data_IF_560792451670
#
_entry.id   IF_560792451670
#
_cell.length_a   1.000
_cell.length_b   1.000
_cell.length_c   1.000
_cell.angle_alpha   90.00
_cell.angle_beta   90.00
_cell.angle_gamma   90.00
#
_symmetry.space_group_name_H-M   'P 1'
#
loop_
_entity.id
_entity.type
_entity.pdbx_description
1 polymer ?
#
# COMPACT_ATOMS: atom_id res chain seq x y z
N UNK A 1 14.55 2.07 9.18
CA UNK A 1 15.51 0.73 9.03
C UNK A 1 15.29 -0.33 10.03
N UNK A 2 14.28 -1.18 8.89
CA UNK A 2 13.76 -2.90 10.02
C UNK A 2 14.73 -3.19 10.66
N UNK A 3 16.16 -3.92 9.61
CA UNK A 3 17.00 -4.27 9.98
C UNK A 3 17.39 -4.37 11.50
N UNK A 4 17.53 -3.00 11.33
CA UNK A 4 17.94 -1.86 13.12
C UNK A 4 17.12 -2.70 14.06
N UNK A 5 16.06 -2.33 13.78
CA UNK A 5 14.96 -2.52 14.77
C UNK A 5 14.67 -4.46 15.46
N UNK A 6 15.01 -5.05 13.95
CA UNK A 6 14.61 -6.73 14.22
C UNK A 6 16.05 -7.07 15.28
N UNK A 7 17.71 -6.52 15.20
CA UNK A 7 18.49 -6.56 16.04
C UNK A 7 18.28 -6.14 17.26
N UNK A 8 17.80 -4.86 17.57
CA UNK A 8 17.59 -4.17 18.64
C UNK A 8 16.50 -5.44 19.55
N UNK A 9 15.66 -5.59 18.98
CA UNK A 9 14.49 -6.29 19.62
C UNK A 9 14.35 -8.16 19.70
N UNK A 10 15.95 -8.21 19.42
CA UNK A 10 16.31 -10.07 19.40
C UNK A 10 15.59 -10.87 18.45
N UNK A 11 14.82 -10.05 17.32
CA UNK A 11 14.20 -11.17 16.63
C UNK A 11 15.39 -11.43 15.08
N UNK A 12 16.68 -10.43 15.30
CA UNK A 12 17.46 -11.21 14.79
C UNK A 12 19.06 -11.25 15.36
N UNK A 13 19.98 -12.10 15.27
CA UNK A 13 21.39 -11.66 15.66
C UNK A 13 21.77 -10.87 15.26
N UNK A 14 22.95 -10.47 15.88
CA UNK A 14 23.61 -9.15 15.57
C UNK A 14 23.92 -8.25 16.51
N UNK A 15 24.70 -6.87 15.91
CA UNK A 15 24.90 -5.86 16.74
C UNK A 15 24.61 -4.76 16.17
N UNK A 16 24.23 -3.59 16.62
CA UNK A 16 23.93 -2.37 16.14
C UNK A 16 25.09 -1.25 16.63
N UNK A 17 26.19 -0.87 15.47
CA UNK A 17 27.43 0.13 16.06
C UNK A 17 26.38 1.34 15.66
N UNK A 18 27.06 2.67 16.28
CA UNK A 18 27.14 3.89 16.12
C UNK A 18 27.87 4.75 15.74
N UNK A 19 28.99 4.65 14.82
CA UNK A 19 30.23 5.51 15.15
C UNK A 19 30.09 6.57 14.09
N UNK A 20 29.76 7.98 14.54
CA UNK A 20 29.88 9.34 13.72
C UNK A 20 31.01 9.40 13.07
N UNK A 21 31.60 10.75 12.18
CA UNK A 21 32.62 11.17 11.72
C UNK A 21 33.33 11.74 12.35
N UNK A 22 32.89 12.60 13.29
CA UNK A 22 33.42 13.30 14.52
C UNK A 22 34.08 12.44 15.18
N UNK A 23 33.22 11.12 15.72
CA UNK A 23 34.34 10.08 16.68
C UNK A 23 35.33 9.30 15.77
N UNK A 24 34.71 8.58 15.25
CA UNK A 24 36.55 8.36 14.29
C UNK A 24 37.24 9.16 13.71
N UNK A 25 37.25 10.65 13.93
CA UNK A 25 38.41 11.83 13.82
C UNK A 25 39.01 11.42 15.16
N UNK A 26 38.38 11.77 15.97
CA UNK A 26 38.32 11.82 17.81
C UNK A 26 39.49 10.64 18.08
N UNK A 27 39.07 9.70 17.34
CA UNK A 27 39.87 8.06 17.30
C UNK A 27 40.56 7.90 16.47
N UNK A 28 41.05 9.42 15.63
CA UNK A 28 42.78 9.25 14.94
C UNK A 28 42.39 8.57 13.37
N UNK A 29 41.14 8.70 12.55
CA UNK A 29 40.96 8.79 11.40
C UNK A 29 41.64 9.45 10.88
N UNK A 30 41.90 10.36 10.91
CA UNK A 30 43.12 11.92 10.25
C UNK A 30 44.08 11.72 10.70
N UNK A 31 44.81 10.95 11.67
CA UNK A 31 45.60 10.54 12.00
C UNK A 31 46.71 9.39 10.49
N UNK A 32 45.65 8.69 10.28
CA UNK A 32 45.49 7.21 9.43
C UNK A 32 46.16 7.84 8.29
N UNK A 33 45.26 8.90 7.63
CA UNK A 33 45.37 9.68 6.45
C UNK A 33 46.69 10.26 6.14
N UNK A 34 47.13 10.92 7.41
CA UNK A 34 48.16 11.62 7.55
C UNK A 34 49.61 10.88 7.02
N UNK A 35 49.42 9.10 7.84
CA UNK A 35 50.53 8.68 7.50
C UNK A 35 50.45 8.02 6.55
N UNK A 36 48.98 7.35 5.53
CA UNK A 36 49.20 6.79 4.73
C UNK A 36 49.44 7.79 3.17
N UNK A 37 49.70 9.09 3.63
CA UNK A 37 49.36 9.94 2.56
C UNK A 37 50.90 10.67 2.65
N UNK A 38 51.20 10.56 3.60
CA UNK A 38 52.97 11.04 3.65
C UNK A 38 53.10 12.63 4.42
N UNK A 39 51.74 13.27 4.63
CA UNK A 39 51.22 14.71 5.40
C UNK A 39 51.39 14.47 6.89
N UNK A 40 52.09 15.69 7.34
CA UNK A 40 52.61 15.84 8.39
C UNK A 40 51.20 16.28 8.90
N UNK A 41 50.75 15.69 10.42
CA UNK A 41 49.16 16.26 11.40
C UNK A 41 49.42 17.52 11.33
N UNK A 42 48.73 18.61 11.58
CA UNK A 42 48.43 19.62 12.28
C UNK A 42 47.19 19.57 12.29
N UNK A 43 46.44 19.90 13.79
CA UNK A 43 45.05 20.46 14.13
C UNK A 43 44.62 21.07 12.91
N UNK A 44 45.16 22.12 12.58
CA UNK A 44 44.75 23.15 11.76
C UNK A 44 44.01 22.49 10.23
N UNK A 45 45.08 21.70 9.77
CA UNK A 45 44.92 20.72 8.60
C UNK A 45 43.98 19.58 8.74
N UNK A 46 43.79 18.88 10.15
CA UNK A 46 42.35 18.17 10.77
C UNK A 46 41.40 18.77 10.43
N UNK A 47 40.90 19.83 11.09
CA UNK A 47 40.00 20.72 10.86
C UNK A 47 39.68 21.17 9.46
N UNK A 48 40.41 21.90 8.91
CA UNK A 48 40.13 21.92 7.16
C UNK A 48 40.14 20.48 6.19
N UNK A 49 40.53 19.39 6.76
CA UNK A 49 40.20 17.98 5.97
C UNK A 49 38.21 17.81 6.76
N UNK A 50 37.89 17.93 7.88
CA UNK A 50 37.16 18.08 8.33
C UNK A 50 36.02 18.91 7.67
N UNK A 51 36.29 19.87 7.44
CA UNK A 51 35.34 21.02 7.19
C UNK A 51 35.30 20.51 5.24
N UNK A 52 36.09 20.31 4.75
CA UNK A 52 36.50 20.19 3.82
C UNK A 52 35.48 18.56 2.83
N UNK A 53 35.17 17.41 3.98
CA UNK A 53 34.38 16.49 3.99
C UNK A 53 32.93 16.29 4.06
N UNK A 54 32.36 17.09 4.89
CA UNK A 54 31.28 18.18 5.26
C UNK A 54 30.78 18.56 4.44
N UNK A 55 31.64 19.87 3.40
CA UNK A 55 31.52 20.13 2.64
C UNK A 55 31.12 19.73 0.91
N UNK A 56 31.91 18.24 1.11
CA UNK A 56 31.66 17.00 -0.51
C UNK A 56 30.29 16.94 -0.35
N UNK A 57 29.84 16.17 1.43
CA UNK A 57 28.62 15.84 1.77
C UNK A 57 27.56 16.67 1.49
N UNK A 58 27.33 18.14 1.74
CA UNK A 58 26.72 18.79 1.60
C UNK A 58 25.21 18.72 2.48
N UNK A 59 23.91 18.93 2.24
CA UNK A 59 23.14 18.68 2.43
C UNK A 59 22.44 17.13 3.59
N UNK A 60 23.49 16.20 3.08
CA UNK A 60 23.58 15.36 3.18
C UNK A 60 24.53 14.60 4.22
N UNK A 61 25.39 15.79 4.92
CA UNK A 61 25.97 15.26 5.89
C UNK A 61 26.10 14.42 7.00
N UNK A 62 24.48 15.48 7.09
CA UNK A 62 24.27 14.75 8.88
C UNK A 62 24.03 13.29 8.29
N UNK A 63 23.45 13.09 7.80
CA UNK A 63 22.91 11.42 7.17
C UNK A 63 23.87 10.84 7.20
N UNK A 64 25.39 11.04 6.19
CA UNK A 64 26.23 10.13 5.95
C UNK A 64 27.33 9.93 7.07
N UNK A 65 27.29 11.11 7.35
CA UNK A 65 28.63 11.48 8.44
C UNK A 65 28.05 11.28 10.06
N UNK A 66 26.69 11.48 10.56
CA UNK A 66 26.56 11.86 11.53
C UNK A 66 25.38 10.66 12.22
N UNK A 67 25.48 10.00 11.12
CA UNK A 67 24.63 8.30 11.76
C UNK A 67 22.92 8.88 12.10
N UNK A 68 22.86 10.92 11.27
CA UNK A 68 21.48 10.83 11.93
C UNK A 68 20.55 10.42 10.53
N UNK A 69 19.08 9.47 11.15
CA UNK A 69 18.76 8.90 10.33
C UNK A 69 17.91 10.44 9.48
N UNK A 70 18.17 10.00 7.99
CA UNK A 70 17.04 10.84 7.55
C UNK A 70 15.72 10.66 7.67
N UNK A 71 14.75 11.42 8.29
CA UNK A 71 13.31 11.31 8.16
C UNK A 71 13.29 10.79 6.20
N UNK A 72 13.55 9.78 5.52
CA UNK A 72 13.59 9.36 4.20
C UNK A 72 12.54 10.07 3.73
N UNK A 73 12.25 9.96 2.19
CA UNK A 73 10.68 9.91 1.77
C UNK A 73 9.88 8.40 1.99
N UNK A 74 10.12 8.65 3.76
CA UNK A 74 9.52 7.52 4.38
C UNK A 74 8.12 7.44 3.65
N UNK A 75 7.29 6.21 3.96
CA UNK A 75 5.97 6.02 3.72
C UNK A 75 4.88 7.03 4.28
N UNK A 76 4.71 7.60 2.97
CA UNK A 76 3.63 8.70 3.71
C UNK A 76 2.63 8.45 4.80
N UNK A 77 2.48 7.36 5.26
CA UNK A 77 1.69 6.45 5.87
C UNK A 77 3.10 5.44 7.07
N UNK A 78 3.18 6.26 8.56
CA UNK A 78 3.87 5.35 9.61
C UNK A 78 3.16 4.19 9.73
N UNK A 79 4.55 3.03 10.10
CA UNK A 79 3.44 1.56 10.32
C UNK A 79 2.74 1.50 11.62
N UNK A 80 3.27 2.47 12.44
CA UNK A 80 2.76 2.67 13.87
C UNK A 80 1.37 3.16 13.54
N UNK A 81 1.16 4.01 12.52
CA UNK A 81 -0.42 4.95 11.76
C UNK A 81 -0.92 3.20 11.09
N UNK A 82 -0.70 2.88 10.36
CA UNK A 82 -1.21 1.64 10.07
C UNK A 82 -1.44 0.59 10.74
N UNK A 83 -0.92 0.23 12.02
CA UNK A 83 -1.11 -0.86 12.95
C UNK A 83 -2.09 -0.57 13.61
N UNK A 84 -2.23 1.06 13.69
CA UNK A 84 -3.49 1.57 14.89
C UNK A 84 -4.27 1.40 14.03
N UNK A 85 -4.73 1.46 13.00
CA UNK A 85 -6.06 1.48 12.25
C UNK A 85 -6.52 0.13 11.46
N UNK A 86 -5.54 -0.77 12.15
CA UNK A 86 -5.84 -2.19 11.40
C UNK A 86 -6.91 -3.14 12.04
N UNK A 87 -8.13 -3.52 11.71
CA UNK A 87 -8.74 -4.19 12.71
C UNK A 87 -8.58 -5.98 11.87
N UNK A 88 -8.57 -6.81 13.03
CA UNK A 88 -8.13 -7.99 12.44
C UNK A 88 -10.00 -8.81 12.09
N UNK A 89 -10.83 -7.86 12.95
CA UNK A 89 -12.42 -8.29 12.78
C UNK A 89 -13.28 -7.78 11.31
N UNK A 90 -12.00 -6.99 10.41
CA UNK A 90 -12.54 -6.74 9.07
C UNK A 90 -12.38 -8.04 7.77
N UNK A 91 -13.84 -8.91 7.47
CA UNK A 91 -13.70 -9.75 6.63
C UNK A 91 -12.91 -9.46 5.32
N UNK A 92 -11.85 -10.68 5.03
CA UNK A 92 -11.43 -10.69 3.39
C UNK A 92 -11.66 -11.70 3.00
N UNK A 93 -12.72 -11.41 1.62
CA UNK A 93 -13.37 -12.64 1.00
C UNK A 93 -12.32 -12.10 -0.27
N UNK A 94 -11.92 -13.67 -0.73
CA UNK A 94 -10.75 -14.28 -1.25
C UNK A 94 -11.81 -14.94 -2.30
N UNK A 95 -11.83 -15.24 -3.88
CA UNK A 95 -12.39 -15.91 -5.08
C UNK A 95 -11.02 -15.71 -5.76
N UNK A 96 -10.66 -16.73 -5.66
CA UNK A 96 -9.18 -17.32 -7.19
C UNK A 96 -10.28 -18.31 -7.91
N UNK A 97 -9.78 -17.77 -9.24
CA UNK A 97 -10.18 -18.87 -10.04
C UNK A 97 -9.16 -19.36 -10.62
N UNK A 98 -9.07 -20.89 -10.15
CA UNK A 98 -8.17 -22.21 -11.32
C UNK A 98 -7.34 -21.38 -12.40
N UNK A 99 -6.17 -21.70 -13.42
CA UNK A 99 -6.11 -21.67 -14.68
C UNK A 99 -6.91 -22.49 -15.43
N UNK A 100 -7.46 -22.05 -16.54
CA UNK A 100 -8.14 -22.48 -17.29
C UNK A 100 -9.46 -22.30 -17.17
N UNK A 101 -9.98 -21.88 -15.90
CA UNK A 101 -11.22 -21.44 -15.48
C UNK A 101 -11.92 -20.49 -16.88
N UNK A 102 -11.10 -19.65 -17.32
CA UNK A 102 -11.62 -18.58 -18.08
C UNK A 102 -12.21 -19.78 -19.76
N UNK A 103 -11.92 -21.02 -19.71
CA UNK A 103 -12.17 -21.68 -20.68
C UNK A 103 -13.40 -22.37 -20.88
N UNK A 104 -14.01 -22.31 -19.05
CA UNK A 104 -15.42 -23.29 -18.93
C UNK A 104 -15.91 -22.57 -19.82
N UNK A 105 -17.41 -22.98 -19.96
CA UNK A 105 -18.64 -22.03 -20.75
C UNK A 105 -19.13 -21.22 -19.83
N UNK A 106 -19.58 -19.91 -20.60
CA UNK A 106 -20.55 -18.96 -20.24
C UNK A 106 -21.70 -18.89 -18.49
N UNK A 107 -22.27 -19.86 -18.97
CA UNK A 107 -23.27 -20.55 -17.99
C UNK A 107 -22.47 -21.19 -16.46
N UNK A 108 -21.90 -21.90 -17.18
CA UNK A 108 -21.09 -22.71 -16.23
C UNK A 108 -20.33 -21.59 -14.84
N UNK A 109 -19.57 -20.76 -15.77
CA UNK A 109 -18.68 -19.60 -14.99
C UNK A 109 -19.73 -18.93 -14.01
N UNK A 110 -20.74 -17.95 -14.85
CA UNK A 110 -21.76 -17.62 -14.16
C UNK A 110 -22.81 -18.32 -12.95
N UNK A 111 -22.60 -19.33 -13.09
CA UNK A 111 -23.49 -19.75 -12.24
C UNK A 111 -22.51 -20.61 -10.79
N UNK A 112 -21.74 -20.73 -10.79
CA UNK A 112 -20.64 -21.31 -9.57
C UNK A 112 -20.04 -19.95 -9.34
N UNK A 113 -20.10 -18.99 -9.80
CA UNK A 113 -20.00 -17.45 -9.27
C UNK A 113 -20.81 -17.16 -8.72
N UNK A 114 -22.21 -16.79 -9.14
CA UNK A 114 -23.73 -16.42 -7.95
C UNK A 114 -23.25 -17.81 -7.58
N UNK A 115 -23.21 -18.62 -7.20
CA UNK A 115 -23.16 -19.83 -5.57
C UNK A 115 -22.30 -19.29 -4.95
N UNK A 116 -21.10 -18.90 -5.14
CA UNK A 116 -20.40 -18.32 -4.44
C UNK A 116 -20.28 -16.26 -3.75
N UNK A 117 -21.09 -15.80 -4.41
CA UNK A 117 -21.95 -14.66 -4.14
C UNK A 117 -22.71 -14.73 -2.94
N UNK A 118 -23.70 -15.61 -3.31
CA UNK A 118 -24.74 -15.90 -2.39
C UNK A 118 -24.47 -16.85 -0.91
N UNK A 119 -22.93 -17.45 -1.20
CA UNK A 119 -22.78 -17.87 -0.12
C UNK A 119 -22.04 -16.80 1.23
N UNK A 120 -21.17 -16.61 0.44
CA UNK A 120 -19.61 -15.60 1.18
C UNK A 120 -19.98 -14.28 1.04
N UNK A 121 -20.49 -13.27 -0.28
CA UNK A 121 -20.78 -11.83 -0.22
C UNK A 121 -22.30 -11.62 0.42
N UNK A 122 -23.46 -12.15 0.15
CA UNK A 122 -24.62 -11.94 0.79
C UNK A 122 -25.09 -11.99 1.82
N UNK A 123 -24.60 -12.95 3.08
CA UNK A 123 -24.89 -12.27 4.52
C UNK A 123 -24.01 -11.13 4.43
N UNK A 124 -22.78 -10.95 4.34
CA UNK A 124 -22.33 -9.68 4.55
C UNK A 124 -22.57 -8.36 3.75
N UNK A 125 -23.36 -8.41 2.67
CA UNK A 125 -24.26 -7.33 2.33
C UNK A 125 -25.66 -7.27 3.11
N UNK A 126 -26.00 -8.46 3.24
CA UNK A 126 -27.54 -8.27 4.09
C UNK A 126 -27.42 -8.03 5.77
N UNK A 127 -26.20 -7.62 6.44
CA UNK A 127 -26.18 -7.45 7.84
C UNK A 127 -25.87 -5.83 7.45
N UNK A 128 -25.46 -5.38 6.67
CA UNK A 128 -25.53 -3.80 6.27
C UNK A 128 -26.14 -3.35 7.12
N UNK A 129 -25.70 -2.23 7.78
CA UNK A 129 -27.16 -0.82 8.61
C UNK A 129 -27.88 -0.64 6.72
N UNK A 130 -28.90 -0.67 6.46
CA UNK A 130 -29.97 -0.26 5.55
C UNK A 130 -30.09 0.97 5.30
N UNK A 131 -30.00 2.16 6.68
CA UNK A 131 -29.61 3.33 6.49
C UNK A 131 -28.25 4.14 6.10
N UNK A 132 -26.96 3.52 5.99
CA UNK A 132 -26.17 3.37 6.18
C UNK A 132 -26.05 4.07 4.55
N UNK A 133 -24.80 5.11 4.71
CA UNK A 133 -24.31 5.62 3.00
C UNK A 133 -23.18 4.92 2.69
N UNK A 134 -23.35 4.12 1.55
CA UNK A 134 -22.16 3.36 1.19
C UNK A 134 -21.45 4.02 -0.41
N UNK A 135 -20.03 3.43 -0.17
CA UNK A 135 -19.59 4.00 -1.93
C UNK A 135 -18.34 2.58 -1.94
N UNK A 136 -17.80 2.82 -2.85
CA UNK A 136 -17.32 1.92 -3.43
C UNK A 136 -16.02 2.28 -4.07
N UNK A 137 -14.55 2.01 -3.63
CA UNK A 137 -13.96 1.49 -4.75
C UNK A 137 -13.49 0.94 -4.88
N UNK A 138 -12.75 0.39 -6.56
CA UNK A 138 -12.24 -1.10 -6.96
C UNK A 138 -11.00 -0.48 -7.95
N UNK A 139 -9.55 -1.15 -7.40
CA UNK A 139 -8.74 -1.15 -8.31
C UNK A 139 -8.73 -2.44 -9.21
N UNK A 140 -8.68 -2.62 -10.29
CA UNK A 140 -8.25 -3.38 -11.57
C UNK A 140 -7.64 -4.25 -11.70
N UNK A 141 -7.54 -5.70 -11.43
CA UNK A 141 -6.50 -6.17 -11.79
C UNK A 141 -6.91 -7.78 -12.58
N UNK A 142 -6.51 -8.34 -13.32
CA UNK A 142 -6.45 -9.66 -14.05
C UNK A 142 -5.71 -11.12 -13.94
N UNK A 143 -4.38 -10.35 -14.23
CA UNK A 143 -3.06 -11.87 -14.79
C UNK A 143 -2.21 -10.68 -14.11
N UNK A 144 -1.41 -11.17 -13.16
CA UNK A 144 -0.24 -10.70 -12.22
C UNK A 144 -1.01 -10.37 -10.80
N UNK A 145 -1.46 -9.04 -10.64
CA UNK A 145 -1.84 -8.57 -10.05
C UNK A 145 -3.90 -9.28 -9.35
N UNK A 146 -4.58 -8.66 -8.10
CA UNK A 146 -5.57 -8.97 -7.58
C UNK A 146 -6.35 -7.81 -7.87
N UNK A 147 -7.87 -8.29 -8.55
CA UNK A 147 -8.70 -7.09 -8.40
C UNK A 147 -9.13 -7.05 -6.88
N UNK A 148 -8.96 -5.41 -6.66
CA UNK A 148 -9.67 -5.24 -5.25
C UNK A 148 -10.84 -4.50 -4.92
N UNK A 149 -11.94 -4.78 -4.02
CA UNK A 149 -13.27 -3.93 -3.92
C UNK A 149 -12.91 -3.86 -2.58
N UNK A 150 -13.25 -2.22 -2.55
CA UNK A 150 -12.99 -1.52 -0.81
C UNK A 150 -14.51 -0.99 -0.64
N UNK A 151 -15.66 -1.39 -0.64
CA UNK A 151 -16.79 -1.00 -0.03
C UNK A 151 -16.71 -0.45 1.14
N UNK A 152 -16.86 0.92 1.47
CA UNK A 152 -16.92 2.23 2.48
C UNK A 152 -18.19 2.67 2.93
N UNK A 153 -18.92 2.39 4.18
CA UNK A 153 -19.83 2.82 5.08
C UNK A 153 -19.67 4.03 5.41
N UNK A 154 -20.47 5.01 5.13
CA UNK A 154 -20.34 6.24 6.33
C UNK A 154 -21.69 6.12 6.89
N UNK A 155 -21.18 6.29 8.47
CA UNK A 155 -22.58 5.92 9.71
C UNK A 155 -22.68 7.50 9.90
N UNK A 156 -23.80 7.67 10.77
CA UNK A 156 -24.32 9.13 11.29
C UNK A 156 -23.22 9.69 12.16
N UNK A 157 -22.45 9.63 12.47
CA UNK A 157 -21.48 10.06 13.19
C UNK A 157 -19.62 10.60 12.32
N UNK A 158 -20.10 10.14 10.99
CA UNK A 158 -19.68 10.71 9.91
C UNK A 158 -18.33 9.71 10.34
N UNK A 159 -18.04 8.69 10.81
CA UNK A 159 -16.95 7.64 10.81
C UNK A 159 -17.32 7.22 9.46
N UNK A 160 -16.17 6.39 8.91
CA UNK A 160 -15.58 5.75 7.90
C UNK A 160 -15.51 4.33 8.42
N UNK A 161 -16.04 3.26 7.80
CA UNK A 161 -15.93 1.94 8.18
C UNK A 161 -16.02 0.93 6.76
N UNK A 162 -14.69 0.27 6.21
CA UNK A 162 -14.80 -0.91 5.11
C UNK A 162 -15.26 -2.11 6.43
N UNK A 163 -16.60 -2.65 5.68
CA UNK A 163 -17.48 -3.52 6.27
C UNK A 163 -16.81 -5.02 5.86
N UNK A 164 -15.93 -5.16 5.00
CA UNK A 164 -15.31 -5.83 4.35
C UNK A 164 -14.52 -5.99 3.00
N UNK A 165 -13.82 -6.55 2.57
CA UNK A 165 -12.73 -6.33 1.47
C UNK A 165 -13.07 -7.59 0.49
N UNK A 166 -13.17 -7.49 -0.80
CA UNK A 166 -13.15 -8.37 -1.69
C UNK A 166 -11.58 -8.67 -2.63
N UNK A 167 -10.98 -9.78 -2.62
CA UNK A 167 -10.03 -9.98 -3.12
C UNK A 167 -10.17 -10.88 -4.40
N UNK A 168 -9.90 -10.88 -6.08
CA UNK A 168 -10.38 -11.54 -6.64
C UNK A 168 -8.96 -11.76 -7.59
N UNK A 169 -8.42 -13.30 -7.31
CA UNK A 169 -6.97 -13.46 -8.20
C UNK A 169 -7.87 -14.78 -9.68
N UNK A 170 -7.30 -14.42 -10.39
CA UNK A 170 -7.41 -14.61 -12.09
C UNK A 170 -8.86 -14.66 -12.23
N UNK A 171 -9.75 -13.94 -11.92
CA UNK A 171 -11.50 -13.97 -12.08
C UNK A 171 -11.57 -13.42 -13.09
N UNK A 172 -12.41 -14.15 -14.41
CA UNK A 172 -12.77 -13.87 -15.72
C UNK A 172 -13.17 -12.10 -16.03
N UNK A 173 -13.33 -11.23 -16.80
CA UNK A 173 -13.90 -10.23 -17.06
C UNK A 173 -15.28 -10.39 -16.74
N UNK A 174 -16.19 -11.21 -17.37
CA UNK A 174 -17.23 -11.47 -17.73
C UNK A 174 -17.56 -11.98 -15.72
N UNK A 175 -16.89 -12.39 -15.32
CA UNK A 175 -17.39 -13.25 -13.61
C UNK A 175 -16.92 -11.88 -12.77
N UNK A 176 -15.80 -10.35 -13.17
CA UNK A 176 -15.41 -9.38 -12.34
C UNK A 176 -16.74 -8.48 -12.58
N UNK A 177 -16.84 -8.28 -14.07
CA UNK A 177 -18.32 -7.98 -13.92
C UNK A 177 -19.98 -7.94 -13.36
N UNK A 178 -19.96 -8.99 -13.38
CA UNK A 178 -21.20 -9.93 -12.47
C UNK A 178 -21.15 -9.55 -10.97
N UNK A 179 -19.83 -9.75 -10.33
CA UNK A 179 -19.72 -9.59 -8.80
C UNK A 179 -19.61 -7.74 -8.70
N UNK A 180 -19.06 -7.04 -9.62
CA UNK A 180 -19.31 -5.85 -9.57
C UNK A 180 -20.59 -5.04 -9.65
N UNK A 181 -21.73 -5.95 -10.21
CA UNK A 181 -23.28 -5.45 -9.53
C UNK A 181 -23.99 -5.89 -9.29
N UNK A 182 -23.35 -7.33 -8.18
CA UNK A 182 -23.90 -7.99 -7.13
C UNK A 182 -23.55 -7.14 -6.48
N UNK A 183 -22.20 -6.63 -5.94
CA UNK A 183 -21.71 -5.42 -5.01
C UNK A 183 -22.48 -4.53 -5.04
N UNK A 184 -22.68 -4.07 -6.00
CA UNK A 184 -23.18 -2.05 -6.20
C UNK A 184 -24.68 -2.05 -6.00
N UNK A 185 -25.27 -3.01 -6.67
CA UNK A 185 -26.56 -3.56 -6.12
C UNK A 185 -26.68 -3.68 -4.52
N UNK A 186 -25.92 -4.48 -4.10
CA UNK A 186 -26.49 -4.85 -2.54
C UNK A 186 -26.06 -4.15 -1.64
N UNK A 187 -25.30 -2.90 -1.97
CA UNK A 187 -24.47 -1.71 -1.16
C UNK A 187 -25.97 -0.88 -0.87
N UNK A 188 -26.51 -0.19 0.35
CA UNK A 188 -27.27 0.51 0.87
C UNK A 188 -26.82 1.78 0.67
N UNK A 189 -27.89 2.41 -0.02
CA UNK A 189 -27.85 3.65 -0.30
C UNK A 189 -26.38 4.05 -0.66
N UNK A 190 -25.99 3.29 -2.41
CA UNK A 190 -24.86 3.94 -2.87
C UNK A 190 -24.83 5.52 -3.18
N UNK A 191 -23.92 5.99 -2.85
CA UNK A 191 -23.71 7.51 -2.86
C UNK A 191 -23.11 7.78 -3.79
N UNK A 192 -22.03 7.01 -3.86
CA UNK A 192 -20.87 7.10 -5.29
C UNK A 192 -19.62 5.84 -5.20
N UNK A 193 -19.17 5.57 -6.45
CA UNK A 193 -18.44 4.81 -6.35
C UNK A 193 -17.12 5.35 -7.20
N UNK A 194 -15.62 4.83 -7.11
CA UNK A 194 -14.19 5.13 -8.10
C UNK A 194 -13.97 3.91 -8.26
N UNK A 195 -14.08 4.07 -9.86
CA UNK A 195 -13.50 2.63 -10.30
C UNK A 195 -12.20 2.90 -11.44
N UNK A 196 -10.64 2.24 -10.74
CA UNK A 196 -10.04 2.52 -12.05
C UNK A 196 -10.43 2.41 -13.21
N UNK A 197 -9.90 3.05 -13.95
CA UNK A 197 -10.12 3.34 -15.63
C UNK A 197 -9.07 3.61 -16.44
N UNK A 198 -8.35 2.96 -15.91
CA UNK A 198 -6.77 2.45 -16.93
C UNK A 198 -6.88 0.90 -17.33
N UNK A 199 -6.12 0.93 -18.08
CA UNK A 199 -5.86 -0.51 -19.27
C UNK A 199 -7.16 -1.48 -18.83
N UNK A 200 -7.47 -2.07 -18.92
CA UNK A 200 -8.62 -3.47 -18.88
C UNK A 200 -9.73 -2.85 -17.91
N UNK A 201 -9.63 -2.26 -16.86
CA UNK A 201 -10.46 -1.41 -16.15
C UNK A 201 -11.41 -0.84 -16.69
N UNK A 202 -10.52 -0.03 -17.74
CA UNK A 202 -11.54 0.92 -18.35
C UNK A 202 -12.99 0.73 -18.59
N UNK A 203 -13.12 -0.53 -19.22
CA UNK A 203 -14.31 -1.21 -19.90
C UNK A 203 -15.27 -1.24 -18.60
N UNK A 204 -15.04 -1.55 -17.47
CA UNK A 204 -15.97 -1.74 -16.46
C UNK A 204 -16.39 -0.44 -15.52
N UNK A 205 -15.02 0.35 -15.47
CA UNK A 205 -15.63 1.72 -15.16
C UNK A 205 -16.23 1.96 -16.03
N UNK A 206 -16.56 2.15 -17.73
CA UNK A 206 -17.17 2.68 -18.27
C UNK A 206 -18.73 2.16 -17.82
N UNK A 207 -19.05 0.96 -18.66
CA UNK A 207 -20.27 0.64 -18.18
C UNK A 207 -20.72 0.85 -16.44
N UNK A 208 -19.95 0.39 -15.35
CA UNK A 208 -20.23 1.32 -14.34
C UNK A 208 -20.97 2.79 -14.49
N UNK A 209 -20.37 3.46 -15.19
CA UNK A 209 -20.89 4.72 -15.20
C UNK A 209 -22.19 4.97 -16.03
N UNK A 210 -22.67 4.22 -17.12
CA UNK A 210 -23.51 4.20 -17.96
C UNK A 210 -24.83 3.61 -17.10
N UNK A 211 -24.26 2.54 -16.56
CA UNK A 211 -25.16 1.53 -15.34
C UNK A 211 -25.95 2.22 -13.72
N UNK A 212 -24.86 2.80 -13.76
CA UNK A 212 -25.34 3.60 -12.55
C UNK A 212 -25.45 5.33 -12.03
N UNK A 213 -25.17 5.94 -13.57
CA UNK A 213 -24.85 7.52 -13.67
C UNK A 213 -23.85 8.10 -12.93
N UNK A 214 -23.56 9.23 -14.19
CA UNK A 214 -22.27 9.80 -14.27
C UNK A 214 -22.02 10.51 -13.11
N UNK A 215 -23.32 11.20 -12.50
CA UNK A 215 -22.64 11.66 -10.93
C UNK A 215 -22.58 10.63 -9.93
N UNK A 216 -22.81 9.63 -9.91
CA UNK A 216 -22.45 8.11 -9.21
C UNK A 216 -21.12 7.88 -8.75
N UNK A 217 -20.55 7.46 -10.17
CA UNK A 217 -18.99 6.40 -11.00
C UNK A 217 -18.56 7.70 -11.28
N UNK A 218 -17.08 7.73 -10.60
CA UNK A 218 -16.36 8.32 -11.12
C UNK A 218 -15.12 7.33 -11.75
N UNK A 219 -14.79 7.67 -13.19
CA UNK A 219 -13.92 6.93 -13.93
C UNK A 219 -12.04 7.23 -13.47
N UNK A 220 -11.76 6.66 -12.50
CA UNK A 220 -10.03 7.22 -11.67
C UNK A 220 -9.39 6.59 -13.01
N UNK A 221 -8.70 7.82 -13.79
CA UNK A 221 -7.27 7.58 -14.15
C UNK A 221 -6.13 8.26 -13.54
N UNK A 222 -5.73 8.04 -12.43
CA UNK A 222 -3.92 8.26 -11.92
C UNK A 222 -3.73 8.94 -12.83
N UNK A 223 -2.99 10.14 -12.83
CA UNK A 223 -1.71 10.74 -13.31
C UNK A 223 -0.22 10.67 -12.28
N UNK A 224 0.61 9.99 -12.66
CA UNK A 224 1.58 9.90 -12.05
C UNK A 224 2.45 11.69 -11.89
#
# INVERSE_FOLDING_TARGET
>A
NTLIGDIRAGRQGGSVHRITFQEAVAEGLFHRVCLRTGKEWSEASEQAWMASVYKFYGAGASEELDCVPANGGGAWLSRALIESRMSAGTPVLRLTCPEGYELKPDDVRWSETQDWLDEHLKPLLEALPADARSFLGRDFGRSGDLSVDYPLLQEKNLVRRVPFVLELRNVPFKQQEQIAWYLMDGLPNLMGAALDARGNGSYLAEYAMQRYGSSRVKQVMPTE
#
